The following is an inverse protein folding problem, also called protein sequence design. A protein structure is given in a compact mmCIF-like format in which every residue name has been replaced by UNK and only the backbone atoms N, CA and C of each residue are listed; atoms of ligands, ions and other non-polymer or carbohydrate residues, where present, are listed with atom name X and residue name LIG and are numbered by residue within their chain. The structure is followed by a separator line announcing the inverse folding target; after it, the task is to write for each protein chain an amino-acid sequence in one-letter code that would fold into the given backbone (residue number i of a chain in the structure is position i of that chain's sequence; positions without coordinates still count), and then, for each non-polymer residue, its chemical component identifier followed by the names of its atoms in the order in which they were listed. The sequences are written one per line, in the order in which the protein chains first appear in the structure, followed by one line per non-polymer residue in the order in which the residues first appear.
data_IF_556392732457
#
_entry.id   IF_556392732457
#
_cell.length_a   1.000
_cell.length_b   1.000
_cell.length_c   1.000
_cell.angle_alpha   90.00
_cell.angle_beta   90.00
_cell.angle_gamma   90.00
#
_symmetry.space_group_name_H-M   'P 1'
#
loop_
_entity.id
_entity.type
_entity.pdbx_description
1 polymer ?
#
# COMPACT_ATOMS: atom_id res chain seq x y z
N UNK A 1 -34.02 26.40 16.16
CA UNK A 1 -33.59 25.20 16.35
C UNK A 1 -32.85 25.01 14.54
N UNK A 2 -33.53 25.70 13.37
CA UNK A 2 -32.82 25.49 11.94
C UNK A 2 -30.73 25.83 12.24
N UNK A 3 -30.84 27.33 13.00
CA UNK A 3 -29.64 27.44 12.96
C UNK A 3 -28.35 26.64 14.10
N UNK A 4 -28.90 25.56 14.96
CA UNK A 4 -28.60 25.11 15.72
C UNK A 4 -28.40 23.80 15.09
N UNK A 5 -29.09 23.08 14.46
CA UNK A 5 -28.47 21.95 13.50
C UNK A 5 -27.52 22.17 12.47
N UNK A 6 -27.78 23.51 11.40
CA UNK A 6 -26.68 24.22 11.02
C UNK A 6 -25.46 24.42 11.58
N UNK A 7 -24.89 25.27 12.62
CA UNK A 7 -24.16 24.79 13.31
C UNK A 7 -23.07 23.77 13.35
N UNK A 8 -23.94 22.67 14.46
CA UNK A 8 -23.15 21.21 14.33
C UNK A 8 -23.07 20.51 13.34
N UNK A 9 -23.81 20.68 11.83
CA UNK A 9 -23.26 20.41 10.75
C UNK A 9 -21.88 20.63 10.56
N UNK A 10 -21.29 21.60 10.38
CA UNK A 10 -20.21 22.50 10.44
C UNK A 10 -18.92 21.22 9.92
N UNK A 11 -18.58 20.99 11.67
CA UNK A 11 -17.56 19.81 12.27
C UNK A 11 -17.63 18.53 11.38
N UNK A 12 -19.14 17.96 11.34
CA UNK A 12 -18.93 17.08 10.73
C UNK A 12 -18.91 16.97 9.51
N UNK A 13 -19.43 17.82 8.28
CA UNK A 13 -19.05 18.07 7.23
C UNK A 13 -17.84 18.32 6.92
N UNK A 14 -16.93 19.44 7.48
CA UNK A 14 -15.96 19.64 7.53
C UNK A 14 -14.47 18.28 7.98
N UNK A 15 -14.96 17.19 8.88
CA UNK A 15 -14.13 16.29 8.92
C UNK A 15 -14.55 15.44 7.85
N UNK A 16 -15.72 14.96 7.37
CA UNK A 16 -15.90 14.00 6.11
C UNK A 16 -15.36 14.63 4.73
N UNK A 17 -15.09 16.09 4.76
CA UNK A 17 -14.41 16.47 3.33
C UNK A 17 -12.63 16.45 3.45
N UNK A 18 -12.54 16.11 5.25
CA UNK A 18 -10.74 16.37 5.18
C UNK A 18 -10.60 14.52 4.94
N UNK A 19 -11.46 13.59 5.12
CA UNK A 19 -11.09 12.43 5.14
C UNK A 19 -11.49 12.04 3.81
N UNK A 20 -12.15 12.01 3.07
CA UNK A 20 -12.24 12.18 2.00
C UNK A 20 -11.62 12.34 0.56
N UNK A 21 -10.64 13.86 1.38
CA UNK A 21 -9.76 14.22 0.47
C UNK A 21 -8.08 13.26 0.61
N UNK A 22 -8.41 13.22 2.10
CA UNK A 22 -7.06 11.54 1.87
C UNK A 22 -7.13 10.54 1.15
N UNK A 23 -8.41 10.22 1.65
CA UNK A 23 -9.00 9.14 0.76
C UNK A 23 -8.42 8.83 -0.75
N UNK A 24 -9.24 10.48 -1.47
CA UNK A 24 -8.96 10.35 -3.24
C UNK A 24 -7.45 10.68 -3.65
N UNK A 25 -6.79 11.23 -2.51
CA UNK A 25 -5.21 11.75 -2.96
C UNK A 25 -4.06 10.51 -3.02
N UNK A 26 -4.62 9.72 -1.76
CA UNK A 26 -3.57 8.69 -1.74
C UNK A 26 -4.31 7.27 -1.66
N UNK A 27 -5.58 7.24 -1.91
CA UNK A 27 -6.20 5.77 -2.26
C UNK A 27 -7.07 5.51 -3.05
N UNK A 28 -6.90 6.59 -4.36
CA UNK A 28 -7.85 6.75 -5.10
C UNK A 28 -9.09 5.44 -5.15
N UNK A 29 -8.46 4.51 -6.03
CA UNK A 29 -9.13 3.25 -6.02
C UNK A 29 -9.40 2.45 -4.87
N UNK A 30 -9.32 2.58 -3.57
CA UNK A 30 -9.40 1.76 -2.44
C UNK A 30 -10.98 1.25 -2.43
N UNK A 31 -11.59 0.40 -1.90
CA UNK A 31 -12.86 -0.24 -2.38
C UNK A 31 -13.53 1.31 -1.34
N UNK A 32 -13.23 1.52 -0.20
CA UNK A 32 -13.80 3.00 0.16
C UNK A 32 -14.29 4.01 -0.07
N UNK A 33 -13.07 4.38 -1.19
CA UNK A 33 -12.79 5.85 -1.86
C UNK A 33 -14.48 6.14 -2.51
N UNK A 34 -14.93 4.79 -2.73
CA UNK A 34 -16.32 5.50 -3.21
C UNK A 34 -17.29 5.87 -2.46
N UNK A 35 -17.67 5.00 -1.01
CA UNK A 35 -18.15 5.48 -0.06
C UNK A 35 -17.84 7.41 0.37
N UNK A 36 -16.54 7.14 0.75
CA UNK A 36 -15.85 8.40 0.68
C UNK A 36 -16.47 9.67 -0.32
N UNK A 37 -16.33 9.46 -1.95
CA UNK A 37 -17.02 10.12 -2.40
C UNK A 37 -18.41 10.72 -2.57
N UNK A 38 -19.37 9.51 -2.00
CA UNK A 38 -20.59 9.86 -1.99
C UNK A 38 -20.76 10.42 -0.85
N UNK A 39 -20.03 9.94 0.57
CA UNK A 39 -20.10 10.89 1.65
C UNK A 39 -19.60 12.49 1.43
N UNK A 40 -18.44 12.63 0.28
CA UNK A 40 -18.19 14.20 0.27
C UNK A 40 -19.38 14.87 -0.78
N UNK A 41 -19.86 14.37 -1.51
CA UNK A 41 -21.44 14.49 -2.11
C UNK A 41 -22.11 14.98 -1.33
N UNK A 42 -22.75 14.12 -0.52
CA UNK A 42 -23.79 13.97 0.62
C UNK A 42 -23.59 15.49 1.26
N UNK A 43 -21.90 15.50 2.03
CA UNK A 43 -21.95 16.51 3.22
C UNK A 43 -22.15 17.72 2.42
N UNK A 44 -21.63 17.82 1.04
CA UNK A 44 -22.27 19.16 0.66
C UNK A 44 -23.24 19.49 0.55
N UNK A 45 -24.39 18.75 0.33
CA UNK A 45 -25.95 18.58 -0.08
C UNK A 45 -26.54 19.20 1.75
N UNK A 46 -26.00 18.17 2.54
CA UNK A 46 -26.34 18.97 3.89
C UNK A 46 -26.14 19.41 4.22
N UNK A 47 -24.83 20.76 3.62
CA UNK A 47 -24.34 22.13 4.31
C UNK A 47 -25.59 22.94 3.42
N UNK A 48 -25.79 22.91 2.10
CA UNK A 48 -26.33 23.50 1.42
C UNK A 48 -27.55 23.83 1.87
N UNK A 49 -28.14 22.02 1.98
CA UNK A 49 -29.95 22.06 2.48
C UNK A 49 -30.25 22.48 3.63
N UNK A 50 -29.33 22.79 4.92
CA UNK A 50 -29.34 23.15 6.31
C UNK A 50 -29.32 24.30 6.07
N UNK A 51 -27.99 25.52 5.40
CA UNK A 51 -27.68 26.44 5.43
C UNK A 51 -29.34 27.30 4.86
N UNK A 52 -29.88 26.35 3.36
CA UNK A 52 -31.85 26.91 2.95
C UNK A 52 -32.30 26.97 4.14
N UNK A 53 -32.33 25.76 4.86
CA UNK A 53 -33.55 25.74 6.10
C UNK A 53 -33.33 26.31 7.06
N UNK A 54 -31.83 27.04 7.22
CA UNK A 54 -32.03 27.48 8.41
C UNK A 54 -32.47 29.38 7.48
N UNK A 55 -32.49 29.75 6.88
CA UNK A 55 -32.76 30.62 6.23
C UNK A 55 -33.97 30.96 5.87
N UNK A 56 -34.63 30.09 5.12
CA UNK A 56 -35.86 29.97 4.94
C UNK A 56 -36.94 29.80 6.05
N UNK A 57 -36.56 29.07 7.24
CA UNK A 57 -36.82 29.45 8.31
C UNK A 57 -37.18 30.68 9.39
N UNK A 58 -35.65 31.33 9.09
CA UNK A 58 -35.73 32.86 9.42
C UNK A 58 -36.62 33.36 8.82
N UNK A 59 -36.87 33.73 7.47
CA UNK A 59 -37.57 34.65 6.96
C UNK A 59 -38.95 33.90 7.01
N UNK A 60 -39.42 33.10 7.38
CA UNK A 60 -40.99 32.25 8.12
C UNK A 60 -40.85 32.98 9.35
N UNK A 61 -40.14 32.55 9.86
CA UNK A 61 -40.47 33.27 11.82
C UNK A 61 -40.82 34.38 11.82
N UNK A 62 -39.71 35.54 10.44
CA UNK A 62 -40.17 36.68 10.45
C UNK A 62 -41.47 37.18 9.88
N UNK A 63 -41.86 36.88 9.36
CA UNK A 63 -43.32 36.48 8.99
C UNK A 63 -44.36 35.92 9.35
N UNK A 64 -44.19 35.38 10.63
CA UNK A 64 -44.74 35.07 12.07
C UNK A 64 -45.83 33.66 11.28
N UNK A 65 -45.32 32.88 10.33
CA UNK A 65 -45.22 31.44 9.80
C UNK A 65 -44.54 30.01 10.69
N UNK A 66 -45.00 30.66 12.05
CA UNK A 66 -44.20 29.91 13.17
C UNK A 66 -44.39 28.27 12.57
N UNK A 67 -45.59 27.73 12.55
CA UNK A 67 -45.59 26.00 12.13
C UNK A 67 -45.01 25.69 10.75
N UNK A 68 -45.09 26.68 9.91
CA UNK A 68 -44.24 26.54 8.52
C UNK A 68 -43.05 26.13 8.47
N UNK A 69 -42.24 26.99 9.37
CA UNK A 69 -40.76 27.31 9.79
C UNK A 69 -40.33 25.80 10.53
N UNK A 70 -41.21 25.56 11.18
CA UNK A 70 -40.88 24.16 11.99
C UNK A 70 -40.93 22.95 11.15
N UNK A 71 -42.16 22.87 10.62
CA UNK A 71 -42.13 21.64 9.74
C UNK A 71 -41.22 21.77 8.66
N UNK A 72 -41.17 22.77 8.32
CA UNK A 72 -39.93 22.81 7.11
C UNK A 72 -38.48 22.31 7.43
N UNK A 73 -38.01 22.72 8.63
CA UNK A 73 -36.78 22.13 9.44
C UNK A 73 -36.59 20.48 9.69
N UNK A 74 -37.99 20.64 10.32
CA UNK A 74 -38.26 18.96 10.73
C UNK A 74 -38.23 18.28 9.04
N UNK A 75 -39.00 18.38 8.56
CA UNK A 75 -38.79 17.74 7.51
C UNK A 75 -37.48 17.86 6.56
N UNK A 76 -36.58 18.93 6.43
CA UNK A 76 -35.41 18.78 5.62
C UNK A 76 -34.27 18.01 6.58
N UNK A 77 -34.26 17.92 7.84
CA UNK A 77 -33.15 17.33 8.32
C UNK A 77 -33.81 15.77 8.87
N UNK A 78 -35.29 15.33 8.44
CA UNK A 78 -35.22 14.15 8.60
C UNK A 78 -35.07 13.20 7.33
N UNK A 79 -35.61 14.00 6.63
CA UNK A 79 -34.70 13.22 4.59
C UNK A 79 -33.55 13.19 4.60
N UNK A 80 -32.81 14.31 5.00
CA UNK A 80 -31.12 14.06 5.31
C UNK A 80 -30.86 13.16 6.11
N UNK A 81 -31.52 13.12 7.63
CA UNK A 81 -31.12 11.93 8.54
C UNK A 81 -31.20 10.23 8.32
N UNK A 82 -32.24 10.49 7.52
CA UNK A 82 -32.97 9.17 6.93
C UNK A 82 -32.71 8.62 5.42
N UNK A 83 -32.41 9.82 4.61
CA UNK A 83 -32.09 9.65 3.27
C UNK A 83 -30.80 9.43 3.09
N UNK A 84 -29.64 9.69 3.89
CA UNK A 84 -27.90 9.92 3.45
C UNK A 84 -27.70 8.11 3.54
N UNK A 85 -28.08 7.68 4.90
CA UNK A 85 -27.65 6.35 4.94
C UNK A 85 -28.43 5.24 4.13
N UNK A 86 -29.86 5.61 4.05
CA UNK A 86 -30.13 4.50 3.08
C UNK A 86 -29.59 4.75 1.34
N UNK A 87 -29.70 5.87 1.14
CA UNK A 87 -28.72 6.24 -0.22
C UNK A 87 -27.01 5.65 -0.60
N UNK A 88 -26.77 6.13 1.02
CA UNK A 88 -25.17 5.24 0.87
C UNK A 88 -25.61 4.09 0.90
N UNK A 89 -26.39 3.01 0.93
CA UNK A 89 -26.48 1.59 1.26
C UNK A 89 -26.43 0.98 -0.32
N UNK A 90 -27.01 2.14 -1.16
CA UNK A 90 -26.90 1.47 -2.90
C UNK A 90 -25.65 1.60 -3.49
N UNK A 91 -24.73 2.44 -3.10
CA UNK A 91 -23.14 2.50 -3.08
C UNK A 91 -22.45 1.33 -3.29
N UNK A 92 -22.25 1.35 -4.30
CA UNK A 92 -21.15 -0.03 -4.36
C UNK A 92 -20.04 0.14 -4.35
N UNK A 93 -19.32 -0.56 -3.52
CA UNK A 93 -17.56 -0.40 -3.17
C UNK A 93 -16.94 -0.83 -4.09
N UNK A 94 -15.63 0.21 -4.07
CA UNK A 94 -14.33 0.05 -5.16
C UNK A 94 -13.83 -1.18 -5.48
N UNK A 95 -13.11 -1.45 -6.13
CA UNK A 95 -12.55 -2.91 -6.55
C UNK A 95 -11.83 -3.31 -5.38
N UNK A 96 -11.54 -4.98 -4.77
CA UNK A 96 -10.82 -5.53 -3.65
C UNK A 96 -9.59 -5.35 -4.30
N UNK A 97 -9.13 -5.18 -5.08
CA UNK A 97 -7.65 -5.09 -5.67
C UNK A 97 -7.05 -4.04 -6.36
N UNK A 98 -5.82 -3.76 -6.21
CA UNK A 98 -5.23 -2.70 -7.11
C UNK A 98 -4.58 -3.25 -8.24
N UNK A 99 -4.55 -2.59 -9.43
CA UNK A 99 -3.72 -3.63 -10.32
C UNK A 99 -2.14 -2.47 -10.45
N UNK A 100 -1.24 -3.90 -10.43
CA UNK A 100 0.13 -3.69 -10.64
C UNK A 100 0.94 -4.32 -11.75
N UNK A 101 1.80 -3.78 -12.18
CA UNK A 101 2.53 -4.15 -13.64
C UNK A 101 4.00 -5.11 -12.99
N UNK A 102 4.78 -6.05 -13.81
CA UNK A 102 5.51 -6.70 -13.85
C UNK A 102 6.41 -6.61 -15.22
N UNK A 103 6.76 -6.26 -15.30
CA UNK A 103 7.89 -5.96 -16.90
C UNK A 103 6.21 -6.13 -17.60
N UNK A 104 5.94 -6.99 -18.65
CA UNK A 104 4.30 -6.91 -19.10
C UNK A 104 3.40 -7.80 -18.58
N UNK A 105 3.73 -8.20 -17.15
CA UNK A 105 2.63 -9.17 -16.79
C UNK A 105 1.90 -8.49 -15.37
N UNK A 106 0.61 -8.51 -15.42
CA UNK A 106 -0.43 -7.72 -14.98
C UNK A 106 -1.03 -8.59 -13.63
N UNK A 107 -0.89 -7.76 -12.22
CA UNK A 107 -1.24 -8.32 -11.24
C UNK A 107 -2.33 -7.44 -10.34
N UNK A 108 -3.35 -8.24 -9.88
CA UNK A 108 -4.32 -7.82 -9.21
C UNK A 108 -4.19 -8.13 -7.75
N UNK A 109 -3.22 -7.21 -7.06
CA UNK A 109 -3.13 -7.09 -5.33
C UNK A 109 -4.39 -6.97 -4.46
N UNK A 110 -5.11 -7.91 -3.40
CA UNK A 110 -5.71 -7.43 -2.88
C UNK A 110 -5.31 -5.75 -1.74
N UNK A 111 -5.97 -5.11 -1.22
CA UNK A 111 -5.84 -3.89 -0.54
C UNK A 111 -5.11 -4.27 0.66
N UNK A 112 -5.42 -5.16 1.15
CA UNK A 112 -4.58 -6.04 2.94
C UNK A 112 -3.35 -6.11 2.23
N UNK A 113 -2.46 -5.75 1.46
CA UNK A 113 -1.28 -6.14 0.85
C UNK A 113 -0.22 -4.67 0.53
N UNK A 114 -1.28 -3.68 0.94
CA UNK A 114 -0.70 -1.93 0.52
C UNK A 114 0.58 -1.90 0.92
N UNK A 115 1.64 -1.23 0.18
CA UNK A 115 2.71 -0.91 1.14
C UNK A 115 2.31 0.32 1.89
N UNK A 116 3.47 0.21 3.13
CA UNK A 116 3.28 1.07 4.33
C UNK A 116 4.17 3.29 4.26
N UNK A 117 4.13 3.02 3.32
CA UNK A 117 4.83 4.69 2.69
C UNK A 117 3.49 5.41 2.38
N UNK A 118 2.85 6.47 3.52
CA UNK A 118 2.04 7.44 2.71
C UNK A 118 3.13 8.43 1.83
N UNK A 119 2.04 8.53 0.31
CA UNK A 119 2.32 9.18 -0.82
C UNK A 119 3.54 7.76 -1.57
N UNK A 120 3.12 6.91 -1.08
CA UNK A 120 3.37 5.75 -2.21
C UNK A 120 2.12 6.17 -3.08
N UNK A 121 2.03 7.08 -3.96
CA UNK A 121 0.99 6.81 -5.36
C UNK A 121 0.43 5.32 -5.82
N UNK A 122 -0.88 5.25 -5.51
CA UNK A 122 -1.66 4.06 -6.62
C UNK A 122 -1.30 4.75 -8.07
N UNK A 123 -0.92 6.16 -8.05
CA UNK A 123 -0.39 6.77 -9.49
C UNK A 123 0.83 5.63 -10.67
N UNK A 124 0.77 5.33 -11.40
CA UNK A 124 1.36 4.56 -12.38
C UNK A 124 2.48 3.78 -11.73
N UNK A 125 2.75 3.02 -11.17
CA UNK A 125 4.27 2.81 -10.93
C UNK A 125 4.44 2.15 -12.64
N UNK A 126 5.24 3.18 -13.00
CA UNK A 126 5.83 2.51 -14.37
C UNK A 126 5.76 1.42 -14.71
N UNK A 127 5.43 0.16 -15.92
CA UNK A 127 5.53 -0.73 -16.12
C UNK A 127 7.16 -1.43 -16.27
N UNK A 128 7.75 -0.47 -16.08
CA UNK A 128 9.06 -0.69 -15.65
C UNK A 128 9.73 -1.46 -13.89
N UNK A 129 9.02 -0.79 -13.01
CA UNK A 129 9.59 -0.80 -11.90
C UNK A 129 9.35 -2.27 -10.87
N UNK A 130 8.25 -2.97 -11.14
CA UNK A 130 7.64 -3.72 -10.40
C UNK A 130 6.88 -3.68 -9.42
N UNK A 131 6.47 -3.96 -7.91
CA UNK A 131 5.54 -3.70 -7.28
C UNK A 131 6.27 -3.96 -5.84
N UNK A 132 5.96 -3.27 -4.61
CA UNK A 132 5.97 -3.72 -3.25
C UNK A 132 4.43 -4.09 -2.70
N UNK A 133 4.47 -4.96 -1.76
CA UNK A 133 3.50 -5.63 -1.17
C UNK A 133 4.09 -5.54 0.37
N UNK A 134 3.15 -5.54 1.21
CA UNK A 134 3.31 -5.45 3.04
C UNK A 134 2.37 -6.66 3.28
N UNK A 135 3.12 -7.43 3.86
CA UNK A 135 2.58 -8.93 4.49
C UNK A 135 3.30 -9.07 5.77
N UNK A 136 3.17 -9.88 6.42
CA UNK A 136 3.88 -10.87 7.52
C UNK A 136 4.27 -12.18 6.92
N UNK A 137 5.32 -12.49 7.00
CA UNK A 137 6.90 -13.39 6.28
C UNK A 137 5.66 -14.87 7.10
N UNK A 138 5.86 -15.10 8.60
CA UNK A 138 5.67 -16.01 9.05
C UNK A 138 4.28 -17.03 8.57
N UNK A 139 2.96 -15.90 8.01
CA UNK A 139 1.56 -16.73 7.97
C UNK A 139 1.16 -15.64 6.79
N UNK A 140 1.89 -14.90 5.79
CA UNK A 140 1.85 -14.34 4.44
C UNK A 140 0.38 -13.47 4.39
N UNK A 141 -0.36 -13.18 5.44
CA UNK A 141 -1.29 -12.76 5.63
C UNK A 141 -0.92 -10.73 5.78
N UNK A 142 -2.59 -10.02 5.15
CA UNK A 142 -1.97 -9.00 5.02
C UNK A 142 -1.89 -7.76 6.09
N UNK A 143 -1.72 -6.82 6.42
CA UNK A 143 -1.33 -5.89 7.10
C UNK A 143 -2.43 -5.65 8.17
N UNK A 144 -3.90 -5.97 7.64
CA UNK A 144 -5.07 -5.67 8.34
C UNK A 144 -5.20 -6.65 9.24
N UNK A 145 -4.53 -8.11 9.13
CA UNK A 145 -4.95 -8.96 9.85
C UNK A 145 -4.68 -9.23 11.43
N UNK A 146 -5.77 -10.10 12.18
CA UNK A 146 -5.20 -9.72 13.68
C UNK A 146 -3.93 -10.56 14.04
N UNK A 147 -3.23 -11.79 13.36
CA UNK A 147 -2.15 -12.30 13.59
C UNK A 147 -1.04 -11.52 13.19
N UNK A 148 -1.18 -10.71 12.17
CA UNK A 148 0.29 -9.78 11.49
C UNK A 148 0.89 -8.95 12.65
N UNK A 149 1.63 -9.64 13.26
CA UNK A 149 2.68 -8.75 15.08
C UNK A 149 3.80 -8.27 13.69
N UNK A 150 4.30 -8.62 12.86
CA UNK A 150 5.46 -7.93 11.83
C UNK A 150 5.27 -7.74 10.32
N UNK A 151 4.64 -6.66 10.40
CA UNK A 151 4.75 -6.18 8.50
C UNK A 151 6.29 -5.79 7.78
N UNK A 152 6.59 -6.73 6.69
CA UNK A 152 7.18 -6.91 6.03
C UNK A 152 7.21 -6.52 4.73
N UNK A 153 8.10 -6.09 3.78
CA UNK A 153 7.74 -5.28 2.87
C UNK A 153 8.39 -6.81 1.83
N UNK A 154 7.59 -7.46 0.70
CA UNK A 154 7.36 -7.55 -0.97
C UNK A 154 7.71 -7.07 -1.49
N UNK A 155 8.79 -7.51 -2.47
CA UNK A 155 9.22 -6.81 -3.64
C UNK A 155 8.97 -7.60 -4.67
N UNK A 156 8.50 -7.33 -5.94
CA UNK A 156 8.22 -8.20 -6.95
C UNK A 156 9.14 -7.64 -7.80
N UNK A 157 9.87 -7.66 -8.70
CA UNK A 157 10.59 -6.63 -9.62
C UNK A 157 10.86 -7.53 -11.09
N UNK A 158 11.02 -7.00 -11.96
CA UNK A 158 11.02 -7.40 -13.16
C UNK A 158 12.93 -8.61 -12.92
N UNK A 159 12.61 -9.58 -13.83
CA UNK A 159 14.10 -9.63 -14.14
C UNK A 159 15.14 -8.95 -15.05
N UNK A 160 14.26 -7.77 -15.90
CA UNK A 160 15.27 -6.97 -16.68
C UNK A 160 16.73 -6.45 -16.22
N UNK A 161 17.40 -5.80 -16.57
CA UNK A 161 18.30 -5.53 -16.20
C UNK A 161 17.91 -3.81 -15.26
N UNK A 162 17.57 -3.15 -16.22
CA UNK A 162 17.42 -1.46 -16.01
C UNK A 162 16.50 -1.61 -14.81
N UNK A 163 15.48 -2.48 -14.57
CA UNK A 163 14.75 -2.62 -13.31
C UNK A 163 15.03 -3.54 -12.27
N UNK A 164 16.08 -3.50 -12.21
CA UNK A 164 17.05 -4.34 -10.62
C UNK A 164 17.13 -3.65 -9.45
N UNK A 165 16.94 -4.46 -8.71
CA UNK A 165 17.02 -3.40 -6.73
C UNK A 165 18.52 -3.29 -6.72
N UNK A 166 18.58 -2.42 -6.02
CA UNK A 166 20.12 -1.97 -5.74
C UNK A 166 21.49 -2.80 -5.61
N UNK A 167 20.73 -4.06 -4.75
CA UNK A 167 21.57 -5.15 -4.72
C UNK A 167 21.98 -5.79 -5.61
N UNK A 168 21.04 -6.27 -6.77
CA UNK A 168 21.32 -7.07 -7.65
C UNK A 168 22.19 -6.52 -8.82
N UNK A 169 22.16 -4.78 -8.92
CA UNK A 169 22.46 -4.13 -10.07
C UNK A 169 24.35 -4.07 -8.68
N UNK A 170 24.11 -3.85 -7.55
CA UNK A 170 26.01 -3.56 -7.14
C UNK A 170 26.06 -5.60 -7.14
N UNK A 171 25.77 -6.48 -7.16
CA UNK A 171 26.55 -7.69 -7.67
C UNK A 171 26.62 -7.69 -9.03
N UNK A 172 25.97 -7.43 -9.91
CA UNK A 172 26.48 -7.74 -11.70
C UNK A 172 27.64 -6.40 -11.86
N UNK A 173 27.54 -5.10 -11.07
CA UNK A 173 28.93 -4.45 -11.23
C UNK A 173 30.40 -4.55 -10.62
N UNK A 174 29.90 -5.59 -8.99
CA UNK A 174 31.15 -5.34 -8.34
C UNK A 174 31.86 -6.77 -7.92
N UNK A 175 30.97 -7.99 -8.84
CA UNK A 175 31.42 -9.58 -8.97
C UNK A 175 32.91 -9.63 -8.87
N UNK A 176 33.60 -8.76 -9.66
CA UNK A 176 34.49 -8.95 -10.05
C UNK A 176 35.79 -8.87 -9.07
N UNK A 177 35.32 -7.88 -8.22
CA UNK A 177 36.37 -7.18 -7.09
C UNK A 177 35.38 -7.90 -5.48
N UNK A 178 34.64 -8.61 -5.69
CA UNK A 178 34.02 -9.19 -4.21
C UNK A 178 35.35 -10.51 -4.19
N UNK A 179 35.87 -10.43 -2.39
CA UNK A 179 36.69 -11.34 -2.00
C UNK A 179 35.67 -12.47 -2.04
N UNK A 180 36.03 -14.18 -2.41
CA UNK A 180 35.22 -15.35 -2.28
C UNK A 180 35.19 -15.47 -0.74
N UNK A 181 34.57 -16.05 -0.55
CA UNK A 181 34.56 -16.46 0.92
C UNK A 181 34.55 -18.07 1.26
N UNK A 182 34.08 -18.81 2.31
CA UNK A 182 33.81 -19.98 2.37
C UNK A 182 32.19 -20.40 1.82
N UNK A 183 32.00 -21.12 1.25
CA UNK A 183 31.53 -22.12 0.35
C UNK A 183 29.89 -22.68 1.95
N UNK A 184 28.71 -21.83 1.85
CA UNK A 184 28.17 -22.60 2.92
C UNK A 184 27.16 -22.60 2.55
N UNK A 185 26.15 -23.57 2.73
CA UNK A 185 24.45 -23.96 2.93
C UNK A 185 24.48 -24.10 1.32
N UNK A 186 25.09 -24.56 0.43
CA UNK A 186 24.83 -24.79 -1.40
C UNK A 186 25.05 -23.13 -1.87
N UNK A 187 25.51 -21.81 -1.00
CA UNK A 187 25.98 -20.98 -1.44
C UNK A 187 27.33 -20.51 -1.47
N UNK A 188 27.67 -19.70 -2.74
CA UNK A 188 28.99 -18.96 -2.84
C UNK A 188 29.09 -18.10 -2.14
N UNK A 189 29.44 -18.13 -1.36
CA UNK A 189 29.97 -16.98 -0.30
C UNK A 189 31.12 -15.89 -0.82
N UNK A 190 30.55 -14.24 -0.65
CA UNK A 190 31.42 -13.24 -1.44
C UNK A 190 31.40 -11.93 -0.52
N UNK A 191 32.63 -11.12 -0.04
CA UNK A 191 32.73 -10.30 0.73
C UNK A 191 33.24 -9.15 -0.26
N UNK A 192 31.98 -7.83 -0.07
CA UNK A 192 32.66 -6.50 -0.54
C UNK A 192 32.94 -5.94 0.33
N UNK A 193 34.23 -5.38 0.41
CA UNK A 193 34.56 -4.23 1.42
C UNK A 193 34.25 -2.61 0.65
N UNK A 194 33.09 -1.84 1.52
CA UNK A 194 32.97 -0.68 0.87
C UNK A 194 34.01 0.61 1.71
N UNK A 195 34.89 0.84 0.85
CA UNK A 195 35.84 1.59 1.26
C UNK A 195 35.36 3.28 1.00
N UNK A 196 34.48 2.77 0.48
CA UNK A 196 33.57 4.33 0.10
C UNK A 196 33.76 5.55 0.60
N UNK A 197 34.09 5.90 1.91
CA UNK A 197 34.33 6.71 3.11
C UNK A 197 35.55 7.14 3.61
N UNK A 198 36.47 7.81 2.70
CA UNK A 198 37.70 8.32 3.57
C UNK A 198 38.04 8.37 4.93
N UNK A 199 36.62 8.95 5.65
CA UNK A 199 36.80 8.69 6.92
C UNK A 199 35.52 7.46 7.60
N UNK A 200 36.00 6.75 8.37
CA UNK A 200 34.63 5.83 9.00
C UNK A 200 35.30 4.41 9.20
N UNK A 201 34.42 3.25 9.92
CA UNK A 201 34.75 2.03 9.98
C UNK A 201 34.37 1.58 8.44
N UNK A 202 35.29 0.73 8.36
CA UNK A 202 35.34 -0.12 6.94
C UNK A 202 33.98 -1.26 7.37
N UNK A 203 33.12 -1.18 6.25
CA UNK A 203 32.09 -2.24 6.03
C UNK A 203 32.28 -2.85 5.53
N UNK A 204 31.79 -4.20 5.78
CA UNK A 204 31.99 -5.53 5.48
C UNK A 204 30.57 -6.06 4.80
N UNK A 205 30.40 -5.55 3.36
CA UNK A 205 28.81 -6.19 2.92
C UNK A 205 29.01 -8.00 2.28
N UNK A 206 28.08 -8.97 2.91
CA UNK A 206 28.66 -10.31 3.05
C UNK A 206 27.17 -10.74 1.98
N UNK A 207 27.75 -11.15 0.73
CA UNK A 207 27.23 -11.58 -0.49
C UNK A 207 27.23 -13.16 -0.48
N UNK A 208 25.71 -13.99 -0.31
CA UNK A 208 25.59 -15.01 -0.81
C UNK A 208 25.02 -15.20 -2.16
N UNK A 209 25.07 -15.84 -3.02
CA UNK A 209 24.68 -16.00 -4.49
C UNK A 209 24.84 -17.85 -4.47
N UNK A 210 23.76 -17.87 -4.73
CA UNK A 210 23.53 -19.39 -5.88
C UNK A 210 22.94 -19.14 -7.27
N UNK A 211 23.46 -20.11 -8.00
CA UNK A 211 23.48 -19.94 -9.65
C UNK A 211 23.30 -21.19 -10.36
N UNK A 212 22.59 -21.17 -11.14
CA UNK A 212 22.14 -22.41 -11.74
C UNK A 212 23.63 -23.05 -12.68
N UNK A 213 22.94 -24.38 -13.37
CA UNK A 213 24.03 -24.90 -14.42
C UNK A 213 24.79 -23.88 -15.10
N UNK A 214 24.09 -23.30 -15.68
CA UNK A 214 24.27 -22.09 -16.82
C UNK A 214 24.97 -20.47 -16.21
N UNK A 215 25.68 -20.90 -15.03
CA UNK A 215 25.91 -19.67 -14.38
C UNK A 215 24.80 -18.81 -14.19
N UNK A 216 23.60 -18.57 -14.36
CA UNK A 216 22.97 -17.69 -14.24
C UNK A 216 22.32 -17.14 -12.81
N UNK A 217 22.43 -16.66 -11.93
CA UNK A 217 22.17 -15.99 -10.43
C UNK A 217 20.33 -16.30 -10.17
N UNK A 218 20.34 -17.42 -9.57
CA UNK A 218 18.70 -17.77 -9.10
C UNK A 218 18.40 -17.06 -8.20
N UNK A 219 19.82 -17.08 -6.94
CA UNK A 219 19.33 -16.49 -5.22
C UNK A 219 20.44 -15.76 -5.38
N UNK A 220 20.18 -14.57 -4.59
CA UNK A 220 21.05 -13.57 -4.02
C UNK A 220 20.68 -13.36 -2.60
N UNK A 221 21.70 -13.19 -1.28
CA UNK A 221 21.21 -12.50 0.24
C UNK A 221 22.12 -11.72 0.38
N UNK A 222 21.66 -10.21 0.58
CA UNK A 222 22.61 -9.40 1.31
C UNK A 222 22.88 -9.48 2.71
N UNK A 223 23.90 -9.05 3.44
CA UNK A 223 23.47 -8.95 4.96
C UNK A 223 24.91 -8.00 4.77
N UNK A 224 24.07 -6.53 5.32
CA UNK A 224 25.09 -5.12 4.91
C UNK A 224 25.55 -4.94 6.56
N UNK A 225 25.48 -6.15 7.73
CA UNK A 225 25.98 -6.25 9.12
C UNK A 225 26.45 -7.58 9.20
N UNK A 226 27.51 -7.26 10.25
CA UNK A 226 27.93 -8.80 10.70
C UNK A 226 27.31 -9.70 11.33
N UNK A 227 26.03 -9.21 10.95
CA UNK A 227 25.02 -9.88 12.24
C UNK A 227 23.79 -10.50 10.44
N UNK A 228 23.71 -11.84 10.63
CA UNK A 228 23.16 -12.96 9.58
C UNK A 228 21.52 -12.73 9.85
N UNK A 229 21.36 -11.99 11.12
CA UNK A 229 19.78 -11.71 11.27
C UNK A 229 19.04 -10.99 10.55
N UNK A 230 19.71 -9.62 9.86
CA UNK A 230 18.93 -9.26 8.86
C UNK A 230 19.53 -8.79 7.59
N UNK A 231 19.37 -9.69 6.47
CA UNK A 231 19.72 -9.78 5.44
C UNK A 231 18.53 -9.35 4.21
N UNK A 232 18.71 -9.23 3.36
CA UNK A 232 18.09 -9.03 2.13
C UNK A 232 18.12 -9.79 0.77
N UNK A 233 16.95 -10.52 0.67
CA UNK A 233 16.79 -12.01 0.29
C UNK A 233 16.42 -11.68 -1.33
N UNK A 234 16.81 -12.21 -2.72
CA UNK A 234 16.72 -11.82 -3.94
C UNK A 234 16.30 -13.72 -4.27
N UNK A 235 15.07 -13.71 -4.42
CA UNK A 235 14.67 -15.16 -5.10
C UNK A 235 14.39 -15.08 -6.54
N UNK A 236 15.05 -15.70 -7.65
CA UNK A 236 14.69 -15.84 -9.18
C UNK A 236 13.27 -16.56 -8.92
N UNK A 237 12.01 -16.25 -9.59
CA UNK A 237 10.64 -16.84 -9.80
C UNK A 237 10.57 -16.72 -10.98
N UNK A 238 10.41 -17.85 -11.51
CA UNK A 238 9.87 -17.78 -13.20
C UNK A 238 10.84 -16.43 -13.97
N UNK A 239 9.84 -15.31 -13.87
CA UNK A 239 10.09 -14.10 -14.56
C UNK A 239 10.60 -13.06 -14.01
N UNK A 240 9.90 -12.93 -12.96
CA UNK A 240 10.41 -11.84 -12.09
C UNK A 240 11.44 -12.38 -10.66
N UNK A 241 11.78 -10.93 -9.43
CA UNK A 241 12.48 -10.83 -8.67
C UNK A 241 11.45 -10.70 -7.27
N UNK A 242 11.92 -11.74 -6.26
CA UNK A 242 11.03 -11.73 -5.30
C UNK A 242 12.12 -10.92 -3.88
N UNK A 243 11.74 -10.10 -3.78
CA UNK A 243 12.88 -9.24 -2.79
C UNK A 243 12.18 -9.22 -1.11
N UNK A 244 13.07 -9.57 -0.23
CA UNK A 244 12.56 -9.31 1.23
C UNK A 244 13.75 -9.33 2.38
N UNK A 245 13.57 -8.94 3.32
CA UNK A 245 14.33 -8.77 4.30
C UNK A 245 13.80 -9.79 5.43
N UNK A 246 14.96 -10.63 6.10
CA UNK A 246 14.62 -12.08 6.54
C UNK A 246 16.12 -12.74 7.13
N UNK A 247 16.33 -13.27 8.17
CA UNK A 247 17.36 -13.94 8.28
C UNK A 247 18.15 -14.61 7.50
N UNK A 248 19.20 -15.02 7.40
CA UNK A 248 19.62 -16.30 6.75
C UNK A 248 19.05 -17.79 7.26
N UNK A 249 18.93 -17.74 8.16
CA UNK A 249 18.19 -19.37 9.12
C UNK A 249 16.63 -19.14 8.40
N UNK A 250 15.80 -18.16 8.35
CA UNK A 250 14.18 -17.88 8.27
C UNK A 250 13.88 -18.05 6.69
N UNK A 251 15.30 -17.57 6.15
CA UNK A 251 14.79 -17.97 4.49
C UNK A 251 15.34 -18.70 3.79
N UNK A 252 14.06 -19.92 3.87
CA UNK A 252 14.29 -21.08 3.20
C UNK A 252 13.54 -21.29 1.57
N UNK A 253 13.94 -21.92 0.94
CA UNK A 253 13.30 -22.00 -0.09
C UNK A 253 11.71 -22.32 -0.15
N UNK A 254 11.31 -22.73 0.42
CA UNK A 254 10.14 -23.30 1.34
C UNK A 254 9.22 -22.05 1.22
N UNK A 255 9.82 -20.79 2.04
CA UNK A 255 9.64 -19.14 1.93
C UNK A 255 9.23 -18.85 0.75
N UNK A 256 10.21 -19.13 0.10
CA UNK A 256 10.14 -18.21 -1.68
C UNK A 256 8.96 -19.09 -2.14
N UNK A 257 8.91 -20.52 -2.35
CA UNK A 257 7.91 -21.53 -3.19
C UNK A 257 6.46 -20.52 -2.12
N UNK A 258 5.99 -20.40 -1.06
CA UNK A 258 5.00 -19.94 -1.01
C UNK A 258 4.94 -18.36 -0.86
N UNK A 259 5.65 -17.50 -1.13
CA UNK A 259 5.75 -16.50 -1.47
C UNK A 259 5.32 -16.40 -3.37
N UNK A 260 5.86 -17.11 -3.66
CA UNK A 260 5.95 -17.15 -5.34
C UNK A 260 4.36 -17.62 -5.23
N UNK A 261 4.14 -18.69 -4.25
CA UNK A 261 2.57 -19.21 -4.96
C UNK A 261 1.26 -18.00 -4.67
N UNK A 262 1.96 -17.20 -3.62
CA UNK A 262 0.93 -16.30 -3.39
C UNK A 262 1.19 -14.87 -4.28
N UNK A 263 2.10 -14.36 -4.55
CA UNK A 263 2.10 -13.66 -6.17
C UNK A 263 1.62 -13.86 -7.07
N UNK A 264 1.80 -15.33 -7.75
CA UNK A 264 1.01 -15.88 -8.51
C UNK A 264 -0.28 -16.14 -8.53
N UNK A 265 -0.87 -16.15 -7.36
CA UNK A 265 -2.38 -16.05 -6.93
C UNK A 265 -3.22 -14.62 -7.30
N UNK A 266 -2.11 -13.68 -7.58
CA UNK A 266 -2.81 -12.55 -7.43
C UNK A 266 -2.38 -11.73 -9.33
N UNK A 267 -1.98 -13.27 -9.95
CA UNK A 267 -1.68 -12.92 -11.09
C UNK A 267 -3.13 -13.04 -12.11
N UNK A 268 -3.19 -12.30 -13.17
CA UNK A 268 -4.45 -12.22 -14.02
C UNK A 268 -4.01 -13.28 -15.19
N UNK A 269 -5.08 -14.61 -15.39
CA UNK A 269 -5.14 -15.57 -16.05
C UNK A 269 -5.90 -15.07 -16.83
#
# INVERSE_FOLDING_TARGET
MGWVFFVVSIPICFSISVAAGISKTYFAAHPQATFDAFDLGASKLVFAAGAFAAVAASIALALKFRATASVMVIAIWSAIVVGTPLARAFVKPGPEYFVRHVGSEVFFVPWQYIPAAPGASVVEVSNENGFSAALCLSNLKGRGDADCSRIQQLRVLPNEEGAADFDLKNWRKYRTEMRPGPDRLGYQSFDLTDTARPVGPTRVQHYFARQNSDGQLTRLVVCRLDDEKFCRHHALVGKYWLGYDASVAEADEKLDDRLAALVESWRRN
#
